data_IF_003358834711
#
_entry.id   IF_003358834711
#
_cell.length_a   1.000
_cell.length_b   1.000
_cell.length_c   1.000
_cell.angle_alpha   90.00
_cell.angle_beta   90.00
_cell.angle_gamma   90.00
#
_symmetry.space_group_name_H-M   'P 1'
#
loop_
_entity.id
_entity.type
_entity.pdbx_description
1 polymer ?
#
# COMPACT_ATOMS: atom_id res chain seq x y z
N UNK A 1 -18.20 8.19 -15.53
CA UNK A 1 -16.91 8.14 -15.07
C UNK A 1 -16.94 6.77 -13.73
N UNK A 2 -16.18 6.34 -13.62
CA UNK A 2 -16.49 5.65 -12.46
C UNK A 2 -16.68 6.23 -11.53
N UNK A 3 -17.37 5.24 -10.37
CA UNK A 3 -17.47 6.30 -8.78
C UNK A 3 -16.00 6.21 -8.09
N UNK A 4 -15.67 7.20 -7.25
CA UNK A 4 -14.39 7.25 -6.46
C UNK A 4 -13.95 5.93 -5.74
N UNK A 5 -14.98 5.46 -5.45
CA UNK A 5 -14.68 4.00 -4.56
C UNK A 5 -13.48 3.53 -5.58
N UNK A 6 -14.05 2.75 -6.50
CA UNK A 6 -13.41 2.16 -7.67
C UNK A 6 -12.04 2.43 -7.96
N UNK A 7 -11.52 3.72 -8.00
CA UNK A 7 -10.63 4.39 -8.27
C UNK A 7 -9.63 4.15 -7.03
N UNK A 8 -10.22 4.72 -6.39
CA UNK A 8 -9.50 4.59 -5.42
C UNK A 8 -8.37 3.17 -4.08
N UNK A 9 -9.93 2.24 -4.52
CA UNK A 9 -9.38 1.39 -4.00
C UNK A 9 -8.19 0.53 -4.57
N UNK A 10 -8.23 0.72 -6.11
CA UNK A 10 -7.41 0.24 -7.28
C UNK A 10 -6.39 1.01 -6.86
N UNK A 11 -6.14 1.67 -6.78
CA UNK A 11 -5.02 2.94 -6.51
C UNK A 11 -4.42 2.26 -5.02
N UNK A 12 -4.79 2.14 -4.01
CA UNK A 12 -4.57 1.49 -2.35
C UNK A 12 -4.82 -0.02 -3.10
N UNK A 13 -5.03 -0.83 -3.95
CA UNK A 13 -4.39 -1.90 -4.22
C UNK A 13 -2.91 -1.85 -4.79
N UNK A 14 -2.72 -1.22 -5.61
CA UNK A 14 -1.74 -1.02 -6.36
C UNK A 14 -0.35 -0.91 -5.18
N UNK A 15 -0.72 0.50 -4.42
CA UNK A 15 0.26 0.75 -3.59
C UNK A 15 0.55 -0.76 -2.25
N UNK A 16 -0.61 -1.11 -1.68
CA UNK A 16 -0.36 -2.03 -0.47
C UNK A 16 -0.14 -3.61 -0.34
N UNK A 17 -0.68 -4.10 -1.69
CA UNK A 17 -0.64 -5.38 -1.90
C UNK A 17 0.71 -5.77 -2.67
N UNK A 18 1.69 -5.15 -3.95
CA UNK A 18 3.06 -5.44 -3.27
C UNK A 18 4.01 -5.21 -2.22
N UNK A 19 3.60 -3.91 -1.48
CA UNK A 19 4.16 -4.38 -0.46
C UNK A 19 3.74 -4.98 0.50
N UNK A 20 2.74 -5.39 0.64
CA UNK A 20 2.25 -6.52 1.71
C UNK A 20 3.40 -8.03 1.31
N UNK A 21 3.61 -7.94 -0.06
CA UNK A 21 4.48 -9.23 -1.10
C UNK A 21 5.29 -8.92 -0.67
N UNK A 22 6.38 -7.88 -0.63
CA UNK A 22 7.80 -7.70 -0.03
C UNK A 22 7.83 -8.15 0.99
N UNK A 23 7.20 -7.49 2.05
CA UNK A 23 7.36 -7.89 3.62
C UNK A 23 6.94 -9.55 4.34
N UNK A 24 6.36 -10.23 2.94
CA UNK A 24 5.83 -11.19 3.32
C UNK A 24 4.93 -11.42 4.64
N UNK A 25 3.95 -10.58 4.67
CA UNK A 25 2.78 -9.73 5.57
C UNK A 25 1.78 -11.19 5.25
N UNK A 26 1.59 -11.83 6.33
CA UNK A 26 0.49 -12.58 6.54
C UNK A 26 -0.98 -11.69 6.84
N UNK A 27 -1.84 -12.47 6.16
CA UNK A 27 -2.87 -11.82 7.07
C UNK A 27 -3.43 -12.05 8.16
N UNK A 28 -2.47 -12.78 9.16
CA UNK A 28 -2.90 -13.16 10.45
C UNK A 28 -2.43 -12.47 11.32
N UNK A 29 -1.05 -11.31 10.76
CA UNK A 29 -0.28 -10.31 11.73
C UNK A 29 -0.47 -9.08 11.21
N UNK A 30 -1.83 -9.07 9.67
CA UNK A 30 -1.44 -7.64 9.59
C UNK A 30 -1.87 -6.50 10.25
N UNK A 31 -0.89 -5.46 10.42
CA UNK A 31 -1.46 -4.00 10.45
C UNK A 31 -1.19 -3.00 9.77
N UNK A 32 -1.61 -1.77 9.61
CA UNK A 32 -1.25 -0.53 8.85
C UNK A 32 0.12 -0.30 9.04
N UNK A 33 0.94 -0.21 10.69
CA UNK A 33 1.76 0.39 10.98
C UNK A 33 2.92 0.28 9.80
N UNK A 34 3.09 -0.74 9.54
CA UNK A 34 4.50 -1.18 8.30
C UNK A 34 4.50 -0.78 6.97
N UNK A 35 2.72 -0.22 7.11
CA UNK A 35 3.10 0.76 5.21
C UNK A 35 2.92 1.74 5.61
N UNK A 36 2.05 2.39 6.92
CA UNK A 36 2.32 3.69 6.71
C UNK A 36 3.64 4.44 7.20
N UNK A 37 4.70 3.70 8.18
CA UNK A 37 6.19 4.04 8.58
C UNK A 37 6.67 3.58 7.13
N UNK A 38 6.59 2.63 5.77
CA UNK A 38 7.51 2.80 5.03
C UNK A 38 6.68 3.76 4.02
N UNK A 39 5.55 4.42 4.30
CA UNK A 39 5.66 5.47 3.34
C UNK A 39 5.71 7.22 3.62
N UNK A 40 5.61 7.11 5.05
CA UNK A 40 6.25 8.45 5.92
C UNK A 40 7.74 8.18 5.42
N UNK A 41 8.61 7.33 5.75
CA UNK A 41 10.19 7.12 5.53
C UNK A 41 10.25 7.12 3.78
N UNK A 42 9.79 6.78 3.23
CA UNK A 42 9.97 6.72 2.02
C UNK A 42 9.97 8.62 1.05
N UNK A 43 9.19 8.85 1.33
CA UNK A 43 8.68 10.22 1.02
C UNK A 43 9.02 11.45 1.55
N UNK A 44 9.60 11.14 2.46
CA UNK A 44 10.11 12.21 3.45
C UNK A 44 9.10 13.16 4.12
N UNK A 45 8.36 12.06 4.64
CA UNK A 45 6.86 13.00 5.46
C UNK A 45 6.66 13.35 7.33
N UNK A 46 6.62 14.15 7.28
CA UNK A 46 6.73 14.58 9.05
C UNK A 46 5.48 14.33 9.56
N UNK A 47 5.36 13.14 10.68
CA UNK A 47 4.14 13.25 11.20
C UNK A 47 4.08 13.58 13.21
N UNK A 48 2.96 14.58 13.30
CA UNK A 48 3.11 15.09 14.68
C UNK A 48 1.53 14.93 14.97
N UNK A 49 1.62 14.26 16.25
CA UNK A 49 0.39 14.57 17.20
C UNK A 49 0.75 15.81 17.85
N UNK A 50 -0.36 16.57 18.18
CA UNK A 50 -1.25 17.64 19.31
C UNK A 50 -2.04 17.23 19.68
N UNK A 51 -2.36 17.84 21.18
CA UNK A 51 -3.53 18.09 21.10
C UNK A 51 -4.50 19.12 21.20
N UNK A 52 -5.34 18.83 20.29
CA UNK A 52 -6.32 19.85 19.33
C UNK A 52 -7.24 19.88 20.08
N UNK A 53 -7.45 19.39 21.33
CA UNK A 53 -8.96 20.05 21.66
C UNK A 53 -10.16 19.72 21.39
N UNK A 54 -9.95 18.80 20.31
CA UNK A 54 -11.32 17.95 19.97
C UNK A 54 -11.68 18.75 18.83
N UNK A 55 -11.06 19.93 18.35
CA UNK A 55 -11.64 20.59 16.94
C UNK A 55 -12.01 20.61 15.63
N UNK A 56 -10.34 19.56 15.10
CA UNK A 56 -10.19 18.76 14.35
C UNK A 56 -9.85 17.66 14.73
N UNK A 57 -9.87 16.49 14.13
CA UNK A 57 -9.33 15.08 14.04
C UNK A 57 -7.29 14.98 13.58
N UNK A 58 -7.41 16.01 12.66
CA UNK A 58 -6.32 16.00 12.17
C UNK A 58 -6.18 17.19 11.00
N UNK A 59 -5.11 17.36 10.48
CA UNK A 59 -4.63 17.98 8.94
C UNK A 59 -3.42 17.77 8.17
N UNK A 60 -3.39 18.12 7.55
CA UNK A 60 -2.25 17.89 6.10
C UNK A 60 -1.78 19.49 5.76
N UNK A 61 -0.30 19.48 5.53
CA UNK A 61 0.15 20.79 5.36
C UNK A 61 1.00 20.25 4.16
N UNK A 62 1.80 21.37 3.18
CA UNK A 62 2.95 21.10 2.55
C UNK A 62 3.47 22.75 2.88
N UNK A 63 4.75 22.39 3.28
CA UNK A 63 5.56 23.65 4.33
C UNK A 63 6.24 24.52 2.77
N UNK A 64 6.53 25.82 3.48
CA UNK A 64 7.00 26.42 2.29
C UNK A 64 8.94 26.02 1.61
N UNK A 65 8.99 24.91 2.21
CA UNK A 65 10.24 23.96 1.54
C UNK A 65 9.83 23.36 0.83
N UNK A 66 8.42 22.76 0.97
CA UNK A 66 7.97 21.60 -0.08
C UNK A 66 7.82 19.82 0.90
N UNK A 67 8.16 20.28 1.87
CA UNK A 67 8.23 19.04 2.97
C UNK A 67 6.92 19.00 3.36
N UNK A 68 5.49 17.79 3.15
CA UNK A 68 4.38 17.29 3.53
C UNK A 68 4.50 17.23 5.17
N UNK A 69 3.74 17.57 5.88
CA UNK A 69 3.42 17.59 6.98
C UNK A 69 2.01 16.94 7.76
N UNK A 70 1.82 15.70 7.88
CA UNK A 70 0.79 15.35 8.91
C UNK A 70 0.56 15.34 10.35
N UNK A 71 -0.60 16.07 10.60
CA UNK A 71 -0.76 16.42 11.93
C UNK A 71 -2.54 15.34 12.44
N UNK A 72 -2.56 14.79 13.68
CA UNK A 72 -3.07 14.09 14.33
C UNK A 72 -3.40 14.96 15.79
N UNK A 73 -4.94 14.66 16.12
CA UNK A 73 -5.41 14.64 17.56
C UNK A 73 -4.99 13.64 18.32
N UNK A 74 -3.84 13.88 19.45
CA UNK A 74 -3.06 13.28 20.04
C UNK A 74 -4.10 12.66 21.60
N UNK A 75 -4.86 13.48 21.10
CA UNK A 75 -6.19 13.51 22.19
C UNK A 75 -7.17 12.36 22.28
N UNK A 76 -7.36 12.18 20.48
CA UNK A 76 -8.57 11.15 20.43
C UNK A 76 -8.55 9.52 20.64
N UNK A 77 -9.55 8.86 20.53
CA UNK A 77 -9.02 7.56 20.91
C UNK A 77 -8.18 6.70 19.94
N UNK A 78 -7.02 5.62 20.28
CA UNK A 78 -6.14 5.29 19.36
C UNK A 78 -6.79 4.92 17.87
N UNK A 79 -7.91 4.23 17.88
CA UNK A 79 -8.80 3.98 16.32
C UNK A 79 -9.30 5.21 15.62
N UNK A 80 -9.50 6.13 15.63
CA UNK A 80 -9.55 7.94 15.23
C UNK A 80 -8.00 8.26 14.94
N UNK A 81 -7.48 8.33 15.83
CA UNK A 81 -5.78 8.73 15.45
C UNK A 81 -5.06 7.70 14.37
N UNK A 82 -5.57 6.23 14.38
CA UNK A 82 -4.91 5.51 12.81
C UNK A 82 -5.76 5.78 11.99
N UNK A 83 -7.41 6.08 11.85
CA UNK A 83 -7.92 6.53 11.06
C UNK A 83 -7.72 8.07 10.18
N UNK A 84 -7.16 8.92 11.47
CA UNK A 84 -6.75 10.46 10.43
C UNK A 84 -5.63 10.18 9.84
N UNK A 85 -4.61 9.16 10.30
CA UNK A 85 -3.36 9.17 9.76
C UNK A 85 -3.52 8.70 8.52
N UNK A 86 -4.20 7.15 8.30
CA UNK A 86 -4.47 6.60 7.10
C UNK A 86 -4.48 7.61 6.43
N UNK A 87 -5.52 8.59 6.55
CA UNK A 87 -6.32 9.65 5.77
C UNK A 87 -5.98 10.56 4.94
N UNK A 88 -4.91 11.51 5.95
CA UNK A 88 -4.09 12.61 5.72
C UNK A 88 -3.05 11.67 4.76
N UNK A 89 -2.44 10.40 5.10
CA UNK A 89 -1.95 9.67 4.09
C UNK A 89 -2.55 9.63 2.52
N UNK A 90 -3.59 9.18 2.91
CA UNK A 90 -4.45 9.07 1.54
C UNK A 90 -4.57 10.39 0.73
N UNK A 91 -4.38 11.88 1.20
CA UNK A 91 -4.04 12.94 0.56
C UNK A 91 -2.71 12.71 -0.67
N UNK A 92 -1.65 12.76 0.46
CA UNK A 92 -0.55 12.55 -0.45
C UNK A 92 -0.61 11.31 -1.51
N UNK A 93 -0.67 10.57 -0.76
CA UNK A 93 -0.76 9.34 -2.29
C UNK A 93 -1.67 9.61 -3.41
N UNK A 94 -2.83 10.30 -3.03
CA UNK A 94 -4.14 10.40 -4.04
C UNK A 94 -3.63 11.52 -4.82
N UNK A 95 -1.96 12.19 -4.25
CA UNK A 95 -1.98 14.03 -4.99
C UNK A 95 -3.40 14.60 -5.16
N UNK A 96 -3.85 15.02 -4.23
CA UNK A 96 -4.94 15.51 -4.08
C UNK A 96 -4.47 17.25 -3.98
N UNK A 97 -5.13 18.49 -4.99
CA UNK A 97 -4.84 19.19 -5.01
C UNK A 97 -4.98 20.38 -3.90
N UNK A 98 -3.84 21.30 -2.72
CA UNK A 98 -4.30 21.50 -2.00
C UNK A 98 -2.92 21.75 -0.83
N UNK A 99 -2.69 23.38 -0.19
CA UNK A 99 -1.64 23.35 0.63
C UNK A 99 -2.42 22.57 2.07
N UNK A 100 -3.39 23.06 2.25
CA UNK A 100 -4.04 22.82 3.66
C UNK A 100 -5.59 21.48 3.45
N UNK A 101 -5.29 20.66 4.23
CA UNK A 101 -6.40 19.82 3.76
C UNK A 101 -7.18 19.78 5.66
N UNK A 102 -8.31 19.86 5.27
CA UNK A 102 -8.90 19.79 6.80
C UNK A 102 -10.27 19.26 6.70
N UNK A 103 -10.59 18.31 7.97
CA UNK A 103 -12.17 17.76 8.16
C UNK A 103 -13.53 18.45 7.60
N UNK A 104 -12.95 19.85 7.56
CA UNK A 104 -14.38 20.46 7.44
C UNK A 104 -15.13 20.61 6.32
N UNK A 105 -15.16 19.98 5.73
CA UNK A 105 -15.52 19.40 4.04
C UNK A 105 -16.09 18.10 3.52
N UNK A 106 -16.98 17.96 4.39
CA UNK A 106 -17.74 16.53 4.23
C UNK A 106 -18.25 16.17 2.90
N UNK A 107 -18.30 17.11 2.13
CA UNK A 107 -18.80 16.73 0.83
C UNK A 107 -17.99 16.69 -0.30
N UNK A 108 -16.22 17.06 0.10
CA UNK A 108 -15.20 17.45 -0.87
C UNK A 108 -15.08 16.07 -1.38
N UNK A 109 -15.18 16.18 -2.99
CA UNK A 109 -14.62 14.50 -3.23
C UNK A 109 -13.03 14.06 -2.54
N UNK A 110 -12.18 14.69 -2.34
CA UNK A 110 -11.25 14.76 -1.92
C UNK A 110 -11.22 14.17 -0.45
N UNK A 111 -12.20 14.23 0.20
CA UNK A 111 -12.16 13.85 1.61
C UNK A 111 -12.79 12.39 1.28
N UNK A 112 -14.03 12.30 0.63
CA UNK A 112 -14.55 10.99 0.16
C UNK A 112 -13.52 10.05 -0.14
N UNK A 113 -12.36 10.80 -1.30
CA UNK A 113 -11.31 9.49 -1.53
C UNK A 113 -10.83 8.96 -0.66
N UNK A 114 -10.35 10.40 0.64
CA UNK A 114 -9.03 10.18 1.34
C UNK A 114 -9.73 8.86 2.40
N UNK A 115 -11.31 8.95 2.83
CA UNK A 115 -11.95 7.96 3.87
C UNK A 115 -12.12 6.39 3.12
N UNK A 116 -12.12 6.56 1.96
CA UNK A 116 -11.93 5.16 0.94
C UNK A 116 -10.73 4.59 1.11
N UNK A 117 -9.51 5.27 1.02
CA UNK A 117 -7.88 4.93 0.83
C UNK A 117 -8.16 4.62 2.45
N UNK A 118 -8.11 5.42 3.32
CA UNK A 118 -8.04 5.58 4.94
C UNK A 118 -8.79 3.97 5.61
N UNK A 119 -9.83 3.93 4.52
CA UNK A 119 -10.46 2.43 5.02
C UNK A 119 -9.88 1.57 4.44
N UNK A 120 -9.61 1.31 2.88
CA UNK A 120 -8.82 0.37 2.73
C UNK A 120 -7.22 0.13 2.73
N UNK A 121 -6.76 1.25 3.56
CA UNK A 121 -5.05 0.52 4.25
C UNK A 121 -5.74 -0.13 5.36
N UNK A 122 -6.43 0.61 6.47
CA UNK A 122 -6.50 -0.36 7.55
C UNK A 122 -7.07 -1.40 7.43
N UNK A 123 -8.46 -1.84 6.53
CA UNK A 123 -8.93 -2.78 6.64
C UNK A 123 -8.74 -3.42 5.40
N UNK A 124 -7.74 -4.20 4.42
CA UNK A 124 -7.68 -4.60 3.04
C UNK A 124 -9.03 -5.54 2.85
N UNK A 125 -9.30 -5.96 2.06
CA UNK A 125 -10.16 -6.46 1.14
C UNK A 125 -9.77 -8.25 1.17
N UNK A 126 -8.51 -8.71 1.13
CA UNK A 126 -7.79 -9.67 1.20
C UNK A 126 -7.71 -10.11 2.71
N UNK A 127 -7.57 -9.41 3.73
CA UNK A 127 -7.40 -9.55 5.19
C UNK A 127 -8.92 -9.33 5.45
N UNK A 128 -9.87 -8.95 5.33
CA UNK A 128 -10.94 -9.46 5.41
C UNK A 128 -11.82 -10.35 4.93
N UNK A 129 -11.00 -10.71 3.98
CA UNK A 129 -11.45 -12.33 3.11
C UNK A 129 -10.88 -13.48 4.30
N UNK A 130 -9.50 -13.39 4.40
CA UNK A 130 -8.88 -14.46 4.90
C UNK A 130 -9.58 -14.33 6.31
N UNK A 131 -10.08 -13.34 7.29
CA UNK A 131 -10.65 -13.41 8.58
C UNK A 131 -11.70 -13.90 8.02
N UNK A 132 -12.69 -13.42 7.75
CA UNK A 132 -14.26 -13.49 7.72
C UNK A 132 -14.31 -14.91 6.74
N UNK A 133 -13.60 -15.65 5.88
CA UNK A 133 -13.92 -17.05 5.49
C UNK A 133 -12.96 -18.40 5.96
N UNK A 134 -11.79 -18.00 5.93
CA UNK A 134 -10.80 -18.85 6.73
C UNK A 134 -10.32 -19.04 8.01
N UNK A 135 -10.83 -17.80 8.64
CA UNK A 135 -10.87 -17.96 9.76
C UNK A 135 -11.71 -17.65 11.37
N UNK A 136 -12.86 -17.57 10.52
CA UNK A 136 -13.81 -17.54 10.92
C UNK A 136 -14.27 -16.61 12.35
N UNK A 137 -13.69 -15.60 11.91
CA UNK A 137 -13.49 -14.40 12.79
C UNK A 137 -15.21 -13.97 12.85
N UNK A 138 -14.96 -13.42 14.51
CA UNK A 138 -16.57 -12.72 14.46
C UNK A 138 -16.20 -11.08 14.88
N UNK A 139 -17.08 -10.20 14.25
CA UNK A 139 -17.17 -9.00 14.10
C UNK A 139 -15.80 -8.05 14.90
N UNK A 140 -16.65 -8.71 15.78
CA UNK A 140 -15.42 -8.08 17.54
C UNK A 140 -13.75 -8.11 17.36
N UNK A 141 -13.68 -9.67 17.14
CA UNK A 141 -12.41 -10.21 16.99
C UNK A 141 -11.61 -9.39 15.46
N UNK A 142 -12.64 -9.26 14.77
CA UNK A 142 -11.50 -8.10 13.31
C UNK A 142 -11.64 -7.07 13.99
N UNK A 143 -12.36 -6.14 14.26
CA UNK A 143 -12.00 -4.92 14.41
C UNK A 143 -10.83 -4.56 15.63
N UNK A 144 -11.23 -5.48 16.48
CA UNK A 144 -9.64 -5.43 17.62
C UNK A 144 -8.80 -5.94 16.62
N UNK A 145 -8.50 -7.26 16.20
CA UNK A 145 -6.99 -7.30 15.53
C UNK A 145 -6.59 -6.52 14.47
N UNK A 146 -7.45 -5.46 13.79
CA UNK A 146 -6.89 -4.40 12.83
C UNK A 146 -6.91 -2.96 13.84
N UNK A 147 -7.04 -2.74 14.84
CA UNK A 147 -6.89 -1.51 15.53
C UNK A 147 -7.95 -0.65 15.03
N UNK A 148 -9.25 -1.13 14.53
CA UNK A 148 -10.16 0.16 13.87
C UNK A 148 -11.57 0.18 15.11
N UNK A 149 -12.25 1.14 14.70
CA UNK A 149 -13.59 0.98 15.48
C UNK A 149 -15.01 0.20 15.29
N UNK A 150 -15.43 -0.28 16.04
CA UNK A 150 -16.92 -1.13 15.31
C UNK A 150 -17.52 -0.19 13.76
N UNK A 151 -17.71 0.71 14.30
CA UNK A 151 -18.26 2.12 13.47
C UNK A 151 -17.73 1.88 12.04
N UNK A 152 -16.07 1.92 11.96
CA UNK A 152 -15.44 1.69 11.21
C UNK A 152 -15.10 0.55 10.21
N UNK A 153 -15.13 -0.58 10.78
CA UNK A 153 -15.78 -1.86 10.24
C UNK A 153 -16.86 -2.01 9.80
N UNK A 154 -18.06 -1.52 10.52
CA UNK A 154 -19.10 -2.04 9.74
C UNK A 154 -19.28 -0.92 8.27
N UNK A 155 -18.87 0.34 8.27
CA UNK A 155 -18.67 1.16 7.30
C UNK A 155 -18.12 0.86 6.47
N UNK A 156 -16.99 -0.02 6.19
CA UNK A 156 -16.18 -0.06 5.63
C UNK A 156 -17.07 -1.73 5.12
N UNK A 157 -17.80 -3.15 5.76
CA UNK A 157 -18.79 -3.49 4.88
C UNK A 157 -19.01 -3.22 4.39
N UNK A 158 -20.13 -2.27 4.32
CA UNK A 158 -21.19 -1.59 3.77
C UNK A 158 -20.58 -1.15 2.79
N UNK A 159 -19.73 -0.43 2.58
CA UNK A 159 -18.56 -0.41 1.03
C UNK A 159 -18.78 -1.51 0.36
N UNK A 160 -17.87 -2.49 1.10
CA UNK A 160 -17.85 -3.41 -0.24
C UNK A 160 -19.34 -3.96 -0.45
N UNK A 161 -19.79 -4.39 0.42
CA UNK A 161 -21.38 -4.84 -0.01
C UNK A 161 -22.27 -3.96 -1.53
N UNK A 162 -22.34 -2.64 -0.79
CA UNK A 162 -22.81 -1.81 -2.03
C UNK A 162 -22.30 -1.51 -3.33
N UNK A 163 -20.82 -1.83 -3.20
CA UNK A 163 -20.00 -1.93 -4.75
C UNK A 163 -19.93 -3.19 -5.05
N UNK A 164 -20.15 -3.64 -4.90
CA UNK A 164 -19.82 -5.42 -5.17
C UNK A 164 -20.42 -6.08 -5.10
N UNK A 165 -22.09 -5.92 -4.38
CA UNK A 165 -23.30 -6.71 -4.82
C UNK A 165 -24.60 -5.59 -5.18
N UNK A 166 -25.68 -6.78 -5.64
CA UNK A 166 -27.00 -5.85 -6.12
C UNK A 166 -27.77 -5.93 -4.91
N UNK A 167 -27.61 -5.89 -3.82
CA UNK A 167 -28.55 -5.67 -2.43
C UNK A 167 -28.84 -4.23 -2.53
N UNK A 168 -29.92 -4.01 -1.75
CA UNK A 168 -30.00 -2.48 -1.18
C UNK A 168 -29.42 -2.77 -0.02
N UNK A 169 -29.69 -0.95 0.50
CA UNK A 169 -29.17 -0.75 1.77
C UNK A 169 -29.89 -1.13 2.89
N UNK A 170 -30.95 -1.42 2.87
CA UNK A 170 -31.62 -2.49 3.97
C UNK A 170 -31.21 -3.80 4.39
N UNK A 171 -30.94 -4.58 3.05
CA UNK A 171 -30.53 -5.52 3.20
C UNK A 171 -29.05 -5.70 3.45
N UNK A 172 -27.96 -4.74 2.94
CA UNK A 172 -26.57 -4.78 3.24
C UNK A 172 -26.70 -4.69 5.25
N UNK A 173 -27.46 -3.40 5.54
CA UNK A 173 -27.68 -3.17 7.16
C UNK A 173 -27.66 -3.99 8.05
N UNK A 174 -28.97 -4.97 7.40
CA UNK A 174 -29.40 -6.36 7.93
C UNK A 174 -28.15 -7.33 8.34
N UNK A 175 -27.66 -7.56 6.87
CA UNK A 175 -26.61 -8.32 7.34
C UNK A 175 -25.25 -8.19 7.79
N UNK A 176 -25.00 -6.63 8.00
CA UNK A 176 -23.89 -6.33 8.79
C UNK A 176 -24.64 -6.44 10.59
N UNK A 177 -25.41 -6.22 10.61
CA UNK A 177 -25.84 -6.33 12.08
C UNK A 177 -26.33 -7.33 12.54
N UNK A 178 -26.73 -8.53 11.92
CA UNK A 178 -26.76 -10.12 11.92
C UNK A 178 -25.52 -10.18 12.76
N UNK A 179 -24.08 -10.01 11.59
CA UNK A 179 -22.83 -9.81 12.14
C UNK A 179 -22.63 -9.47 13.12
N UNK A 180 -22.27 -8.47 13.30
CA UNK A 180 -22.08 -7.49 14.24
C UNK A 180 -22.87 -8.16 16.12
N UNK A 181 -24.18 -8.46 15.37
CA UNK A 181 -24.70 -9.12 16.69
C UNK A 181 -24.45 -10.42 17.11
N UNK A 182 -23.51 -11.00 16.23
CA UNK A 182 -22.98 -12.61 16.59
C UNK A 182 -24.16 -13.22 16.60
N UNK A 183 -25.45 -13.15 15.47
CA UNK A 183 -26.82 -13.65 15.03
C UNK A 183 -26.19 -14.69 14.37
N UNK A 184 -26.29 -14.11 12.87
CA UNK A 184 -26.36 -15.14 11.90
C UNK A 184 -24.75 -14.28 11.10
N UNK A 185 -23.95 -15.03 10.70
CA UNK A 185 -22.87 -15.10 9.75
C UNK A 185 -23.14 -15.85 8.46
N UNK A 186 -23.97 -16.60 7.86
CA UNK A 186 -24.13 -17.14 6.52
C UNK A 186 -23.90 -16.17 5.62
N UNK A 187 -24.91 -15.23 5.72
CA UNK A 187 -25.16 -14.73 4.49
C UNK A 187 -23.68 -13.79 4.25
N UNK A 188 -23.22 -12.70 5.34
CA UNK A 188 -21.80 -12.36 5.03
C UNK A 188 -20.39 -13.21 4.51
N UNK A 189 -20.38 -14.76 5.20
CA UNK A 189 -19.41 -15.61 4.49
C UNK A 189 -19.99 -15.89 3.07
N UNK A 190 -21.42 -16.31 3.03
CA UNK A 190 -22.47 -16.70 1.38
C UNK A 190 -21.74 -15.30 0.29
N UNK A 191 -21.55 -14.02 1.00
CA UNK A 191 -21.25 -12.74 0.04
C UNK A 191 -19.55 -12.91 -0.24
N UNK A 192 -19.30 -13.10 0.72
CA UNK A 192 -17.66 -12.90 1.11
C UNK A 192 -17.14 -14.34 -0.02
N UNK A 193 -17.39 -15.45 -0.18
CA UNK A 193 -17.40 -16.82 -0.70
C UNK A 193 -17.76 -15.97 -2.54
N UNK A 194 -18.48 -15.03 -2.54
CA UNK A 194 -19.00 -14.95 -4.17
C UNK A 194 -17.71 -14.19 -4.67
N UNK A 195 -17.26 -13.10 -3.59
CA UNK A 195 -16.40 -12.10 -4.32
C UNK A 195 -14.73 -12.82 -3.70
N UNK A 196 -14.69 -14.06 -3.16
CA UNK A 196 -13.04 -14.62 -3.33
C UNK A 196 -12.33 -14.76 -4.40
N UNK A 197 -12.84 -15.01 -5.22
CA UNK A 197 -11.96 -15.25 -7.03
C UNK A 197 -11.45 -13.90 -7.24
N UNK A 198 -12.06 -13.29 -7.25
CA UNK A 198 -11.88 -11.44 -7.57
C UNK A 198 -11.15 -10.69 -6.52
N UNK A 199 -11.11 -10.93 -5.57
CA UNK A 199 -10.29 -10.04 -4.45
C UNK A 199 -9.35 -11.13 -4.48
N UNK A 200 -9.16 -12.51 -4.58
CA UNK A 200 -7.86 -13.30 -4.85
C UNK A 200 -6.52 -12.92 -5.73
N UNK A 201 -7.21 -12.76 -7.32
CA UNK A 201 -7.05 -12.28 -8.46
C UNK A 201 -6.32 -10.99 -8.23
N UNK A 202 -6.94 -9.77 -7.48
CA UNK A 202 -6.54 -8.58 -7.36
C UNK A 202 -5.12 -8.68 -6.53
N UNK A 203 -5.46 -9.63 -5.29
CA UNK A 203 -4.22 -9.94 -4.68
C UNK A 203 -2.60 -10.76 -5.36
N UNK A 204 -2.85 -11.38 -6.14
CA UNK A 204 -2.11 -12.24 -7.12
C UNK A 204 -1.56 -11.67 -8.20
N UNK A 205 -2.48 -10.38 -9.20
CA UNK A 205 -2.26 -10.02 -9.82
C UNK A 205 -1.07 -8.34 -9.83
N UNK A 206 -1.64 -7.79 -7.96
CA UNK A 206 -0.38 -6.95 -8.07
C UNK A 206 0.99 -6.92 -8.15
N UNK A 207 1.59 -6.55 -9.16
CA UNK A 207 2.86 -6.38 -9.21
C UNK A 207 3.92 -5.12 -8.31
N UNK A 208 4.95 -5.99 -8.07
CA UNK A 208 5.78 -5.11 -7.27
C UNK A 208 6.08 -3.59 -8.03
N UNK A 209 6.44 -2.22 -7.90
CA UNK A 209 6.36 -1.11 -8.55
C UNK A 209 8.12 -1.67 -8.77
N UNK A 210 8.77 -1.37 -10.17
CA UNK A 210 10.04 -1.25 -9.94
C UNK A 210 11.37 -0.47 -9.52
N UNK A 211 10.56 0.23 -8.31
CA UNK A 211 11.25 0.78 -7.60
C UNK A 211 11.58 -0.50 -6.28
N UNK A 212 9.91 -1.00 -6.01
CA UNK A 212 10.48 -1.71 -4.80
C UNK A 212 10.75 -3.02 -5.31
N UNK A 213 10.67 -2.94 -6.41
CA UNK A 213 11.67 -4.51 -7.56
C UNK A 213 13.15 -4.83 -6.70
N UNK A 214 13.20 -3.09 -7.04
CA UNK A 214 15.28 -2.87 -7.10
C UNK A 214 14.74 -3.06 -5.27
N UNK A 215 14.31 -2.56 -4.75
CA UNK A 215 14.89 -2.35 -3.08
C UNK A 215 14.68 -4.18 -2.51
N UNK A 216 13.96 -4.61 -3.11
CA UNK A 216 13.60 -6.25 -2.47
C UNK A 216 14.83 -6.35 -3.39
N UNK A 217 15.47 -6.74 -4.12
CA UNK A 217 16.45 -7.03 -5.04
C UNK A 217 18.03 -6.92 -4.38
N UNK A 218 17.87 -5.45 -4.21
CA UNK A 218 19.49 -4.75 -3.34
C UNK A 218 19.41 -5.53 -1.81
N UNK A 219 18.39 -5.64 -1.18
CA UNK A 219 18.32 -6.55 -0.22
C UNK A 219 18.81 -7.82 0.00
N UNK A 220 18.58 -8.64 -1.50
CA UNK A 220 18.95 -9.82 -1.24
C UNK A 220 20.14 -9.93 -2.08
N UNK A 221 20.25 -8.99 -3.10
CA UNK A 221 21.50 -9.05 -3.80
C UNK A 221 22.51 -7.59 -3.93
N UNK A 222 23.79 -8.00 -3.79
CA UNK A 222 24.42 -6.68 -3.91
C UNK A 222 24.62 -6.05 -5.47
N UNK A 223 23.76 -7.17 -6.66
CA UNK A 223 24.31 -7.20 -7.87
C UNK A 223 23.24 -7.38 -8.59
N UNK A 224 22.75 -6.54 -9.36
CA UNK A 224 21.58 -6.99 -10.31
C UNK A 224 21.47 -6.77 -11.69
N UNK A 225 21.04 -7.52 -12.67
CA UNK A 225 21.05 -7.23 -14.06
C UNK A 225 19.88 -6.84 -14.72
N UNK A 226 19.80 -6.50 -15.85
CA UNK A 226 18.79 -5.91 -16.22
C UNK A 226 17.20 -7.35 -17.12
N UNK A 227 17.94 -8.44 -16.66
CA UNK A 227 17.35 -9.95 -16.63
C UNK A 227 16.48 -9.85 -15.45
N UNK A 228 16.77 -9.30 -14.24
CA UNK A 228 15.91 -9.23 -12.96
C UNK A 228 15.06 -8.36 -13.23
N UNK A 229 15.69 -7.16 -13.29
CA UNK A 229 14.91 -5.44 -13.10
C UNK A 229 15.03 -4.72 -14.88
N UNK A 230 13.96 -5.61 -15.95
CA UNK A 230 14.13 -5.19 -17.31
C UNK A 230 14.70 -3.56 -17.27
N UNK A 231 13.76 -2.27 -16.07
CA UNK A 231 13.86 -0.76 -16.15
C UNK A 231 15.34 -0.37 -15.59
N UNK A 232 16.38 -1.27 -15.73
CA UNK A 232 17.73 -0.71 -15.58
C UNK A 232 17.98 -0.35 -16.72
N UNK A 233 17.42 -0.42 -18.16
CA UNK A 233 17.50 -0.18 -19.54
C UNK A 233 17.13 1.33 -19.87
N UNK A 234 16.40 1.60 -19.05
CA UNK A 234 15.91 2.93 -18.93
C UNK A 234 16.80 4.32 -18.20
N UNK A 235 17.26 4.81 -18.73
CA UNK A 235 17.94 6.23 -18.25
C UNK A 235 17.09 7.02 -17.14
N UNK A 236 16.06 7.17 -17.43
CA UNK A 236 14.99 8.21 -16.37
C UNK A 236 14.95 7.40 -15.30
N UNK A 237 14.81 6.18 -15.20
CA UNK A 237 14.87 5.00 -14.19
C UNK A 237 15.80 4.88 -13.17
N UNK A 238 16.91 4.64 -14.13
CA UNK A 238 18.20 4.85 -13.16
C UNK A 238 18.50 6.12 -12.72
N UNK A 239 17.61 7.08 -13.00
CA UNK A 239 18.41 8.41 -12.76
C UNK A 239 17.27 9.01 -11.14
N UNK A 240 15.89 8.16 -11.22
CA UNK A 240 15.35 8.37 -10.15
C UNK A 240 15.48 6.99 -8.82
N UNK A 241 16.00 5.87 -9.54
CA UNK A 241 16.38 5.09 -8.50
C UNK A 241 17.88 5.31 -7.71
N UNK A 242 18.98 6.33 -8.45
CA UNK A 242 19.75 6.83 -7.75
C UNK A 242 19.23 8.15 -6.47
N UNK A 243 18.53 8.72 -7.18
CA UNK A 243 18.38 9.38 -5.88
C UNK A 243 17.45 8.81 -4.66
N UNK A 244 16.48 7.75 -4.47
CA UNK A 244 16.14 6.88 -3.61
C UNK A 244 16.97 6.43 -2.95
N UNK A 245 18.11 5.46 -4.09
CA UNK A 245 18.81 4.82 -3.62
C UNK A 245 20.55 5.69 -3.44
N UNK A 246 20.54 6.34 -2.01
CA UNK A 246 21.88 7.15 -2.69
C UNK A 246 23.49 6.30 -2.96
N UNK A 247 23.49 4.99 -3.13
CA UNK A 247 24.36 4.37 -2.65
C UNK A 247 24.66 3.42 -3.76
N UNK A 248 23.51 3.24 -4.89
CA UNK A 248 22.88 2.47 -6.08
C UNK A 248 24.01 3.34 -7.43
N UNK A 249 24.93 2.33 -7.77
CA UNK A 249 25.11 2.76 -8.81
C UNK A 249 24.76 2.08 -10.17
N UNK A 250 24.69 2.22 -11.01
CA UNK A 250 24.34 1.83 -12.10
C UNK A 250 25.04 1.90 -13.38
N UNK A 251 25.58 1.37 -14.62
CA UNK A 251 26.04 0.88 -15.69
C UNK A 251 25.99 -0.30 -16.68
N UNK A 252 26.47 0.44 -17.71
CA UNK A 252 26.02 -0.44 -18.93
C UNK A 252 27.65 -0.82 -19.80
N UNK A 253 27.38 -2.40 -19.92
CA UNK A 253 28.67 -2.64 -20.92
C UNK A 253 28.67 -3.51 -22.06
N UNK A 254 28.90 -3.43 -23.13
CA UNK A 254 28.67 -3.87 -24.48
C UNK A 254 29.79 -4.92 -24.38
N UNK A 255 29.45 -5.61 -25.37
CA UNK A 255 30.75 -7.24 -25.40
C UNK A 255 30.00 -7.79 -26.43
N UNK A 256 30.57 -8.01 -27.86
CA UNK A 256 30.30 -9.43 -28.51
C UNK A 256 28.59 -9.27 -28.90
N UNK A 257 28.31 -7.69 -29.18
CA UNK A 257 26.74 -7.98 -29.50
C UNK A 257 25.70 -7.73 -28.57
N UNK A 258 26.42 -8.17 -27.29
CA UNK A 258 25.05 -8.35 -26.12
C UNK A 258 25.82 -6.74 -25.52
N UNK A 259 24.55 -5.92 -24.73
CA UNK A 259 24.55 -5.21 -23.81
C UNK A 259 24.26 -5.82 -22.39
N UNK A 260 25.19 -5.83 -21.52
CA UNK A 260 24.89 -5.97 -20.07
C UNK A 260 23.92 -4.50 -19.02
N UNK A 261 23.00 -4.28 -18.97
CA UNK A 261 22.38 -2.82 -17.87
C UNK A 261 22.62 -3.38 -16.23
N UNK A 262 23.15 -3.01 -15.71
CA UNK A 262 23.47 -3.82 -14.06
C UNK A 262 23.25 -2.25 -13.44
N UNK A 263 22.82 -2.61 -11.85
CA UNK A 263 23.31 -1.80 -10.75
C UNK A 263 24.07 -2.66 -9.58
N UNK A 264 24.39 -1.99 -8.48
CA UNK A 264 24.93 -2.48 -7.58
C UNK A 264 25.14 -1.35 -6.29
N UNK A 265 25.23 -2.28 -4.82
CA UNK A 265 25.64 -1.66 -4.06
C UNK A 265 27.18 -1.01 -3.86
N UNK A 266 27.31 -0.26 -4.05
CA UNK A 266 28.54 0.82 -3.65
C UNK A 266 28.90 0.49 -2.48
N UNK A 267 28.39 0.33 -1.69
CA UNK A 267 28.70 0.02 0.08
C UNK A 267 29.52 -1.20 0.56
N UNK A 268 28.86 -2.56 -0.84
CA UNK A 268 29.05 -3.62 -0.50
C UNK A 268 29.96 -4.35 -1.40
N UNK A 269 30.11 -3.57 -2.40
CA UNK A 269 30.58 -4.39 -3.74
C UNK A 269 31.67 -3.11 -3.92
N UNK A 270 33.55 -3.78 -4.12
CA UNK A 270 33.94 -3.09 -4.68
C UNK A 270 34.03 -3.07 -6.56
N UNK A 271 34.80 -2.23 -7.13
CA UNK A 271 34.69 -1.99 -8.83
C UNK A 271 35.12 -3.19 -9.40
N UNK A 272 36.49 -3.79 -8.66
CA UNK A 272 36.64 -5.48 -8.88
C UNK A 272 35.87 -6.57 -8.59
N UNK A 273 35.09 -6.41 -7.63
CA UNK A 273 34.44 -7.35 -7.58
C UNK A 273 32.83 -7.37 -8.30
N UNK A 274 32.86 -5.92 -8.79
CA UNK A 274 31.75 -5.72 -10.19
C UNK A 274 32.54 -6.31 -11.54
N UNK A 275 33.35 -6.13 -11.85
CA UNK A 275 34.19 -6.72 -12.94
C UNK A 275 34.33 -7.99 -13.00
N UNK A 276 34.10 -8.55 -11.57
CA UNK A 276 34.11 -10.18 -11.95
C UNK A 276 33.01 -10.47 -12.08
N UNK A 277 31.38 -10.40 -11.34
CA UNK A 277 30.50 -10.27 -11.57
C UNK A 277 30.23 -9.89 -12.78
N UNK A 278 30.04 -8.87 -13.48
CA UNK A 278 30.13 -8.42 -15.43
C UNK A 278 30.64 -9.53 -15.71
N UNK A 279 31.37 -10.17 -15.53
CA UNK A 279 32.05 -11.37 -16.58
C UNK A 279 31.31 -12.30 -16.71
N UNK A 280 30.52 -12.75 -15.16
CA UNK A 280 30.09 -14.13 -15.39
C UNK A 280 28.56 -13.87 -15.89
N UNK A 281 28.05 -12.52 -15.55
CA UNK A 281 26.49 -12.14 -16.31
C UNK A 281 26.61 -12.27 -17.92
N UNK A 282 28.08 -11.70 -18.30
CA UNK A 282 28.00 -12.08 -19.34
C UNK A 282 27.75 -13.40 -20.24
N UNK A 283 28.95 -14.58 -19.81
CA UNK A 283 28.83 -15.85 -19.39
C UNK A 283 27.68 -16.49 -19.58
N UNK A 284 26.16 -15.97 -18.50
CA UNK A 284 25.42 -16.77 -18.82
C UNK A 284 24.10 -15.99 -19.76
N UNK A 285 24.46 -14.83 -20.26
CA UNK A 285 23.67 -14.20 -21.52
C UNK A 285 24.35 -14.88 -22.72
N UNK A 286 25.48 -15.50 -23.23
CA UNK A 286 26.09 -16.39 -24.04
C UNK A 286 25.05 -17.38 -24.06
N UNK A 287 25.59 -18.46 -22.97
CA UNK A 287 25.05 -19.71 -23.02
C UNK A 287 23.48 -19.53 -22.89
N UNK A 288 22.51 -18.93 -23.36
CA UNK A 288 20.76 -18.92 -22.96
C UNK A 288 20.33 -18.62 -24.13
N UNK A 289 21.34 -18.20 -24.90
CA UNK A 289 20.84 -18.16 -26.73
C UNK A 289 20.60 -19.04 -27.45
N UNK A 290 21.95 -20.39 -26.90
CA UNK A 290 21.72 -21.45 -27.10
C UNK A 290 20.49 -22.66 -26.88
#
# INVERSE_FOLDING_TARGET
>A
MKHPYFKVTQKAKELLYPFMKLNDMKASSYTYHSFFESQISSNNILVIGHDLRNTISGFSIIDNQGTYLITYDSSHHQHRQNFTKCHELGHYLLNHDGKVFTDNNENNLQEIEADYFSSFILMPDIILLGNILHKNKSFQDIFHSLDVSPSALFRRLNDILSFNTNLNSTEINSIIWDYQSNRDWNDIQSIFSSLKDGIIKDYRQAKLSPFDKLQQLLTNKNFITHQLLPELKEQSFCQKAKKVFPYLKTWSQYDKGLTLWYAWDSKQLTDMEVSRKVKFAFYDLQNKKD
#
